data_IF_431325502764
#
_entry.id   IF_431325502764
#
_cell.length_a   1.000
_cell.length_b   1.000
_cell.length_c   1.000
_cell.angle_alpha   90.00
_cell.angle_beta   90.00
_cell.angle_gamma   90.00
#
_symmetry.space_group_name_H-M   'P 1'
#
loop_
_entity.id
_entity.type
_entity.pdbx_description
1 polymer ?
#
# COMPACT_ATOMS: atom_id res chain seq x y z
N UNK A 1 -11.90 12.69 7.96
CA UNK A 1 -11.33 11.99 9.26
C UNK A 1 -10.47 10.75 8.46
N UNK A 2 -9.04 10.73 9.15
CA UNK A 2 -8.41 9.06 8.93
C UNK A 2 -7.76 8.45 9.77
N UNK A 3 -8.14 7.32 9.76
CA UNK A 3 -8.41 6.10 10.86
C UNK A 3 -7.37 4.85 9.83
N UNK A 4 -6.10 4.62 10.36
CA UNK A 4 -5.58 3.54 9.53
C UNK A 4 -5.30 1.98 10.40
N UNK A 5 -5.93 1.13 9.85
CA UNK A 5 -5.99 -0.14 10.57
C UNK A 5 -4.78 -1.20 9.41
N UNK A 6 -4.05 -1.33 10.53
CA UNK A 6 -3.12 -2.27 9.52
C UNK A 6 -2.91 -3.81 9.71
N UNK A 7 -2.93 -4.39 8.82
CA UNK A 7 -3.23 -6.03 8.58
C UNK A 7 -1.74 -6.71 8.54
N UNK A 8 -0.54 -6.42 9.09
CA UNK A 8 0.09 -7.01 8.64
C UNK A 8 0.67 -8.72 8.58
N UNK A 9 -0.28 -9.17 9.41
CA UNK A 9 -0.69 -10.85 9.65
C UNK A 9 -1.42 -11.63 8.27
N UNK A 10 -2.36 -10.90 7.96
CA UNK A 10 -2.76 -11.14 7.36
C UNK A 10 -3.11 -12.83 6.27
N UNK A 11 -1.92 -12.99 5.43
CA UNK A 11 -1.33 -13.55 4.72
C UNK A 11 -0.37 -14.53 5.92
N UNK A 12 0.11 -14.36 6.89
CA UNK A 12 0.40 -15.48 7.44
C UNK A 12 -0.31 -15.95 8.30
N UNK A 13 -1.33 -15.93 8.07
CA UNK A 13 -2.33 -16.72 8.94
C UNK A 13 -2.92 -17.75 7.77
N UNK A 14 -2.55 -17.60 6.70
CA UNK A 14 -3.19 -18.77 5.42
C UNK A 14 -3.13 -19.95 5.96
N UNK A 15 -3.83 -20.76 5.88
CA UNK A 15 -4.05 -22.26 5.95
C UNK A 15 -2.66 -22.59 4.71
N UNK A 16 -1.98 -24.16 5.25
CA UNK A 16 -1.09 -24.27 4.15
C UNK A 16 -1.53 -24.90 2.70
N UNK A 17 -2.65 -25.41 2.91
CA UNK A 17 -3.58 -26.25 1.78
C UNK A 17 -4.22 -24.84 1.23
N UNK A 18 -4.31 -24.42 -0.18
CA UNK A 18 -5.05 -23.86 -0.79
C UNK A 18 -6.55 -23.84 -0.82
N UNK A 19 -6.82 -24.91 -0.81
CA UNK A 19 -8.39 -25.69 -0.58
C UNK A 19 -9.05 -25.01 0.68
N UNK A 20 -8.16 -24.76 1.54
CA UNK A 20 -8.91 -24.49 2.56
C UNK A 20 -8.37 -22.47 2.47
N UNK A 21 -7.62 -21.85 1.84
CA UNK A 21 -7.80 -20.60 1.72
C UNK A 21 -8.92 -19.27 2.16
N UNK A 22 -10.36 -20.14 0.93
CA UNK A 22 -11.28 -19.27 0.60
C UNK A 22 -12.18 -18.72 2.63
N UNK A 23 -12.27 -20.42 3.07
CA UNK A 23 -12.62 -19.79 4.41
C UNK A 23 -11.88 -19.36 5.49
N UNK A 24 -10.64 -19.12 5.00
CA UNK A 24 -9.94 -18.41 5.96
C UNK A 24 -9.94 -16.73 5.91
N UNK A 25 -9.60 -16.52 4.63
CA UNK A 25 -9.87 -15.21 3.87
C UNK A 25 -11.58 -14.47 4.50
N UNK A 26 -12.45 -15.33 4.30
CA UNK A 26 -13.83 -15.32 4.10
C UNK A 26 -13.72 -14.71 5.82
N UNK A 27 -13.42 -14.98 6.92
CA UNK A 27 -13.59 -14.42 8.07
C UNK A 27 -12.63 -13.62 8.48
N UNK A 28 -11.04 -13.33 7.75
CA UNK A 28 -10.35 -12.36 8.19
C UNK A 28 -11.15 -10.98 7.41
N UNK A 29 -11.41 -11.15 6.34
CA UNK A 29 -11.91 -9.87 5.70
C UNK A 29 -12.83 -9.61 6.83
N UNK A 30 -14.07 -10.33 6.73
CA UNK A 30 -15.34 -9.91 7.60
C UNK A 30 -14.70 -9.19 9.21
N UNK A 31 -13.81 -9.80 10.08
CA UNK A 31 -13.15 -9.46 11.07
C UNK A 31 -12.62 -7.68 10.75
N UNK A 32 -12.10 -7.75 9.83
CA UNK A 32 -11.61 -6.35 9.30
C UNK A 32 -12.88 -5.62 9.16
N UNK A 33 -14.01 -5.62 8.51
CA UNK A 33 -14.95 -5.23 7.98
C UNK A 33 -15.70 -4.95 9.62
N UNK A 34 -15.78 -5.49 10.27
CA UNK A 34 -16.28 -5.54 11.48
C UNK A 34 -16.16 -3.99 11.98
N UNK A 35 -14.83 -4.07 12.17
CA UNK A 35 -13.86 -3.57 13.14
C UNK A 35 -13.77 -2.18 12.67
N UNK A 36 -14.27 -1.46 11.08
CA UNK A 36 -14.07 -0.66 10.84
C UNK A 36 -15.56 0.38 10.35
N UNK A 37 -16.82 -1.05 10.18
CA UNK A 37 -17.64 -0.59 9.47
C UNK A 37 -18.65 1.19 10.58
N UNK A 38 -17.97 0.94 11.89
CA UNK A 38 -18.91 1.66 12.30
C UNK A 38 -18.40 3.59 12.13
N UNK A 39 -17.72 3.52 11.07
CA UNK A 39 -17.29 5.00 10.94
C UNK A 39 -18.45 5.61 9.55
N UNK A 40 -18.48 6.98 9.50
CA UNK A 40 -18.88 7.63 8.51
C UNK A 40 -18.35 7.62 7.47
N UNK A 41 -19.27 8.28 6.00
CA UNK A 41 -18.73 7.83 5.13
C UNK A 41 -17.82 9.09 4.91
N UNK A 42 -17.85 10.13 5.47
CA UNK A 42 -16.42 11.10 5.53
C UNK A 42 -15.11 10.82 6.11
N UNK A 43 -15.52 9.66 6.76
CA UNK A 43 -14.35 9.15 7.04
C UNK A 43 -13.63 8.07 6.39
N UNK A 44 -12.34 8.14 6.18
CA UNK A 44 -11.63 7.21 5.41
C UNK A 44 -10.86 6.32 6.47
N UNK A 45 -10.77 4.93 6.03
CA UNK A 45 -10.31 3.83 6.70
C UNK A 45 -9.04 3.96 5.87
N UNK A 46 -7.91 3.14 6.52
CA UNK A 46 -6.50 3.20 5.00
C UNK A 46 -6.06 1.66 5.86
N UNK A 47 -5.53 0.78 5.12
CA UNK A 47 -5.10 -0.31 5.15
C UNK A 47 -3.47 -0.46 4.34
N UNK A 48 -2.65 -0.71 5.79
CA UNK A 48 -1.09 -1.33 5.46
C UNK A 48 -1.03 -2.56 5.10
N UNK A 49 -0.47 -3.38 4.40
CA UNK A 49 0.37 -4.32 4.40
C UNK A 49 1.93 -4.73 3.95
N UNK A 50 2.38 -5.51 4.35
CA UNK A 50 3.72 -5.92 4.76
C UNK A 50 4.08 -6.90 3.54
N UNK A 51 3.47 -6.72 2.55
CA UNK A 51 4.33 -8.29 1.55
C UNK A 51 4.21 -7.79 0.29
N UNK A 52 4.62 -9.12 -0.24
CA UNK A 52 5.34 -8.88 -1.36
C UNK A 52 4.83 -9.43 -2.93
N UNK A 53 3.67 -10.22 -2.79
CA UNK A 53 2.86 -10.97 -3.48
C UNK A 53 1.02 -10.67 -3.03
N UNK A 54 0.29 -9.72 -3.45
CA UNK A 54 -0.31 -9.59 -3.47
C UNK A 54 -1.43 -10.06 -4.70
N UNK A 55 -0.78 -10.58 -5.41
CA UNK A 55 -1.27 -11.31 -6.53
C UNK A 55 -2.24 -12.41 -5.96
N UNK A 56 -1.80 -13.33 -4.84
CA UNK A 56 -2.20 -14.63 -4.57
C UNK A 56 -4.15 -14.25 -3.61
N UNK A 57 -3.84 -13.02 -2.99
CA UNK A 57 -4.76 -12.77 -2.44
C UNK A 57 -5.43 -11.46 -2.65
N UNK A 58 -5.52 -11.01 -4.19
CA UNK A 58 -6.23 -9.46 -4.42
C UNK A 58 -7.73 -9.06 -4.20
N UNK A 59 -8.22 -11.02 -4.52
CA UNK A 59 -9.65 -10.83 -4.22
C UNK A 59 -10.14 -10.09 -3.25
N UNK A 60 -9.38 -11.06 -1.70
CA UNK A 60 -9.70 -10.54 -0.35
C UNK A 60 -8.96 -9.38 0.24
N UNK A 61 -8.17 -8.81 -0.38
CA UNK A 61 -7.89 -7.15 -0.36
C UNK A 61 -8.94 -6.59 -0.94
N UNK A 62 -9.49 -6.93 -1.86
CA UNK A 62 -10.31 -5.90 -2.13
C UNK A 62 -12.03 -6.04 -1.83
N UNK A 63 -12.05 -6.81 -0.98
CA UNK A 63 -13.25 -7.00 -0.09
C UNK A 63 -13.17 -7.01 1.20
N UNK A 64 -12.15 -6.41 1.57
CA UNK A 64 -11.47 -5.78 3.02
C UNK A 64 -12.35 -4.12 2.47
N UNK A 65 -12.54 -3.57 1.34
CA UNK A 65 -13.23 -2.07 1.63
C UNK A 65 -12.63 -1.01 2.06
N UNK A 66 -11.31 -0.90 2.18
CA UNK A 66 -10.63 0.03 2.41
C UNK A 66 -10.47 1.04 1.61
N UNK A 67 -11.06 2.63 1.94
CA UNK A 67 -10.42 3.57 0.92
C UNK A 67 -9.46 3.87 0.36
N UNK A 68 -8.13 3.56 1.25
CA UNK A 68 -7.02 3.92 0.35
C UNK A 68 -6.11 2.19 1.22
N UNK A 69 -5.39 1.37 0.21
CA UNK A 69 -4.56 0.89 0.43
C UNK A 69 -3.16 1.48 0.20
N UNK A 70 -2.27 1.06 1.59
CA UNK A 70 -0.36 1.17 1.42
C UNK A 70 0.11 -0.38 0.69
N UNK A 71 1.02 0.23 0.06
CA UNK A 71 1.71 -1.46 -0.24
C UNK A 71 3.01 -0.62 -0.03
N UNK A 72 3.84 -1.97 0.12
CA UNK A 72 5.22 -1.96 0.17
C UNK A 72 5.54 -2.39 -1.41
N UNK A 73 6.67 -1.35 -2.20
CA UNK A 73 6.41 -1.63 -3.83
C UNK A 73 8.21 -1.04 -4.32
N UNK A 74 9.02 -0.27 -3.29
CA UNK A 74 10.26 0.66 -3.99
C UNK A 74 11.07 -0.54 -4.93
N UNK A 75 11.03 -1.72 -3.84
CA UNK A 75 11.90 -2.80 -4.12
C UNK A 75 11.89 -3.43 -5.35
N UNK A 76 10.53 -3.81 -5.39
CA UNK A 76 10.33 -4.77 -6.08
C UNK A 76 9.61 -4.34 -7.60
N UNK A 77 9.67 -2.95 -7.91
CA UNK A 77 9.54 -2.24 -9.25
C UNK A 77 7.77 -2.49 -9.60
N UNK A 78 7.55 -2.17 -11.03
CA UNK A 78 6.42 -2.79 -11.13
C UNK A 78 5.67 -4.04 -11.50
N UNK A 79 6.55 -5.05 -11.19
CA UNK A 79 6.00 -6.11 -11.26
C UNK A 79 4.61 -6.64 -10.22
N UNK A 80 4.55 -5.76 -9.30
CA UNK A 80 3.56 -5.60 -8.10
C UNK A 80 2.64 -4.83 -9.13
N UNK A 81 2.51 -3.94 -9.25
CA UNK A 81 1.54 -2.77 -9.70
C UNK A 81 0.96 -3.56 -10.99
N UNK A 82 1.35 -4.69 -11.66
CA UNK A 82 1.06 -5.02 -12.62
C UNK A 82 -0.22 -6.09 -12.23
N UNK A 83 -0.35 -6.60 -11.09
CA UNK A 83 -1.56 -7.28 -10.98
C UNK A 83 -2.81 -6.43 -10.54
N UNK A 84 -2.72 -5.24 -10.79
CA UNK A 84 -4.36 -4.13 -11.08
C UNK A 84 -4.58 -4.00 -12.00
N UNK A 85 -3.07 -4.20 -13.52
CA UNK A 85 -3.87 -4.12 -15.14
C UNK A 85 -5.37 -5.60 -14.85
N UNK A 86 -4.60 -6.77 -14.60
CA UNK A 86 -5.34 -7.94 -14.45
C UNK A 86 -6.85 -8.10 -13.56
N UNK A 87 -6.34 -7.41 -12.40
CA UNK A 87 -7.32 -7.15 -11.33
C UNK A 87 -7.78 -5.90 -10.69
N UNK A 88 -8.79 -5.08 -11.80
CA UNK A 88 -8.97 -3.65 -11.37
C UNK A 88 -9.42 -2.87 -10.06
N UNK A 89 -8.37 -2.15 -9.00
CA UNK A 89 -8.89 -2.07 -7.84
C UNK A 89 -9.79 -0.67 -7.93
N UNK A 90 -10.63 -0.34 -7.07
CA UNK A 90 -11.55 0.58 -7.40
C UNK A 90 -11.46 1.58 -6.72
N UNK A 91 -10.37 1.67 -5.84
CA UNK A 91 -10.55 2.52 -4.23
C UNK A 91 -8.91 3.07 -4.41
N UNK A 92 -8.61 4.13 -3.35
CA UNK A 92 -7.15 4.48 -3.80
C UNK A 92 -5.71 3.47 -3.05
N UNK A 93 -4.59 3.92 -4.24
CA UNK A 93 -3.59 2.85 -3.66
C UNK A 93 -2.23 3.91 -3.94
N UNK A 94 -1.33 3.38 -2.30
CA UNK A 94 -0.09 4.09 -2.06
C UNK A 94 1.10 3.14 -2.05
N UNK A 95 1.38 3.53 -3.50
CA UNK A 95 2.66 2.32 -3.86
C UNK A 95 3.91 2.81 -3.30
N UNK A 96 4.50 2.24 -2.24
CA UNK A 96 5.74 2.88 -1.70
C UNK A 96 6.79 3.22 -2.35
N UNK A 97 7.18 4.55 -2.50
CA UNK A 97 8.06 4.99 -3.41
C UNK A 97 9.66 4.86 -2.57
N UNK A 98 9.74 4.94 -1.46
CA UNK A 98 10.82 4.95 -0.29
C UNK A 98 10.86 3.50 0.21
N UNK A 99 12.07 2.82 0.20
CA UNK A 99 12.45 1.86 0.67
C UNK A 99 13.20 2.40 2.24
N UNK A 100 12.53 2.27 2.86
CA UNK A 100 12.62 2.51 4.58
C UNK A 100 13.81 0.95 5.05
N UNK A 101 14.28 0.20 4.77
CA UNK A 101 15.00 -0.58 4.78
C UNK A 101 16.44 -0.64 4.62
N UNK A 102 16.51 0.51 3.70
CA UNK A 102 18.06 1.23 3.61
C UNK A 102 18.28 2.59 3.75
N UNK A 103 19.13 2.68 4.54
CA UNK A 103 19.39 3.93 4.34
C UNK A 103 19.71 5.45 3.70
N UNK A 104 19.65 4.29 2.38
CA UNK A 104 19.88 5.21 1.27
C UNK A 104 18.84 6.26 0.81
N UNK A 105 18.97 7.72 1.24
CA UNK A 105 18.53 8.59 0.95
C UNK A 105 17.88 8.61 -1.05
N UNK A 106 16.74 8.61 -1.48
CA UNK A 106 16.60 8.53 -2.67
C UNK A 106 16.29 9.94 -3.17
N UNK A 107 16.90 10.27 -4.29
CA UNK A 107 16.64 11.46 -5.14
C UNK A 107 15.30 12.04 -5.23
N UNK A 108 14.89 12.94 -5.18
CA UNK A 108 13.43 13.70 -5.99
C UNK A 108 13.03 13.16 -7.47
N UNK A 109 14.26 12.68 -8.14
CA UNK A 109 14.12 12.31 -9.47
C UNK A 109 13.60 10.95 -9.36
N UNK A 110 14.09 10.15 -8.88
CA UNK A 110 13.93 8.46 -8.52
C UNK A 110 12.72 8.39 -8.14
N UNK A 111 12.27 9.18 -7.00
CA UNK A 111 11.18 9.24 -6.82
C UNK A 111 9.78 9.41 -7.74
N UNK A 112 9.83 10.57 -8.43
CA UNK A 112 9.22 11.06 -9.93
C UNK A 112 9.26 9.96 -10.68
N UNK A 113 10.38 9.01 -11.12
CA UNK A 113 10.16 8.03 -11.84
C UNK A 113 9.64 7.02 -11.29
N UNK A 114 9.55 6.47 -9.98
CA UNK A 114 8.60 5.65 -9.63
C UNK A 114 7.15 5.61 -9.24
N UNK A 115 6.65 7.27 -9.30
CA UNK A 115 5.60 7.81 -9.52
C UNK A 115 5.01 8.27 -10.72
N UNK A 116 5.90 8.26 -11.67
CA UNK A 116 5.59 8.13 -13.03
C UNK A 116 4.98 6.67 -13.33
N UNK A 117 5.64 5.86 -13.42
CA UNK A 117 5.49 4.26 -13.04
C UNK A 117 3.96 3.97 -12.77
N UNK A 118 3.64 4.21 -11.44
CA UNK A 118 2.92 4.49 -11.00
C UNK A 118 1.37 4.45 -11.62
N UNK A 119 1.78 5.84 -12.64
CA UNK A 119 0.25 6.32 -13.45
C UNK A 119 0.41 5.69 -14.83
N UNK A 120 1.04 4.68 -14.88
CA UNK A 120 0.89 3.75 -16.00
C UNK A 120 0.19 2.88 -16.20
N UNK A 121 -0.18 2.25 -14.94
CA UNK A 121 -1.35 1.15 -14.36
C UNK A 121 -2.49 1.82 -13.55
N UNK A 122 -2.32 3.26 -12.78
CA UNK A 122 -3.10 3.59 -11.71
C UNK A 122 -3.61 5.22 -12.52
N UNK A 123 -4.67 5.42 -11.98
CA UNK A 123 -5.52 7.03 -12.30
C UNK A 123 -4.43 7.79 -11.21
N UNK A 124 -4.15 8.67 -11.78
CA UNK A 124 -3.85 9.95 -10.94
C UNK A 124 -4.92 9.99 -9.92
N UNK A 125 -6.08 10.06 -9.56
CA UNK A 125 -6.74 10.36 -8.63
C UNK A 125 -6.66 9.04 -7.48
N UNK A 126 -6.35 7.98 -7.96
CA UNK A 126 -6.34 6.95 -6.80
C UNK A 126 -4.94 7.10 -6.37
N UNK A 127 -4.04 7.90 -6.62
CA UNK A 127 -2.65 7.40 -6.10
C UNK A 127 -2.02 8.37 -5.16
N UNK A 128 -1.59 7.72 -4.20
CA UNK A 128 -0.93 8.13 -2.55
C UNK A 128 0.44 8.37 -2.80
N UNK A 129 1.11 8.68 -2.10
CA UNK A 129 2.31 9.09 -2.10
C UNK A 129 3.09 8.85 -0.66
N UNK A 130 3.39 7.90 -0.54
CA UNK A 130 4.05 6.92 1.10
C UNK A 130 5.66 6.45 0.75
N UNK A 131 6.14 6.36 1.75
CA UNK A 131 6.80 5.11 2.06
C UNK A 131 6.77 3.65 1.90
N UNK A 132 7.32 2.83 1.38
CA UNK A 132 7.44 1.64 1.86
C UNK A 132 6.07 0.86 3.13
N UNK A 133 6.80 1.71 3.98
CA UNK A 133 6.10 1.06 5.54
C UNK A 133 6.49 2.05 6.67
N UNK A 134 6.51 1.82 8.08
CA UNK A 134 6.81 2.60 9.28
C UNK A 134 8.45 3.06 9.38
N UNK A 135 8.84 4.10 9.55
CA UNK A 135 10.10 4.68 10.08
C UNK A 135 10.96 4.62 10.97
N UNK A 136 10.41 3.83 11.81
CA UNK A 136 10.74 3.30 12.78
C UNK A 136 12.42 2.76 12.93
N UNK A 137 12.94 2.31 12.04
CA UNK A 137 14.26 1.62 12.19
C UNK A 137 15.21 2.83 11.30
N UNK A 138 14.76 4.06 11.12
CA UNK A 138 15.61 4.91 10.21
C UNK A 138 16.27 6.07 11.57
N UNK A 139 17.09 6.87 10.82
CA UNK A 139 17.32 8.05 11.47
C UNK A 139 16.79 9.25 11.01
N UNK A 140 16.89 10.21 11.77
CA UNK A 140 16.04 11.91 11.36
C UNK A 140 16.38 12.11 10.44
N UNK A 141 18.17 12.48 10.36
CA UNK A 141 18.91 12.85 8.88
C UNK A 141 18.47 12.06 7.32
N UNK A 142 17.70 10.52 7.72
CA UNK A 142 17.97 9.93 6.77
C UNK A 142 16.42 10.04 6.54
N UNK A 143 15.33 10.69 7.15
CA UNK A 143 14.06 10.16 7.25
C UNK A 143 13.63 11.55 6.39
N UNK A 144 14.31 12.81 7.43
CA UNK A 144 13.98 14.50 7.04
C UNK A 144 14.12 14.43 5.45
N UNK A 145 15.32 14.16 4.43
CA UNK A 145 15.50 14.11 3.74
C UNK A 145 15.00 13.39 2.88
N UNK A 146 14.47 12.42 2.68
CA UNK A 146 13.92 11.03 2.07
C UNK A 146 12.47 11.95 1.91
N UNK A 147 12.14 12.44 3.42
CA UNK A 147 10.50 13.13 3.00
C UNK A 147 10.62 14.13 2.52
N UNK A 148 10.96 15.32 2.51
CA UNK A 148 11.54 16.38 1.73
C UNK A 148 11.78 16.03 -0.02
N UNK A 149 11.92 15.18 -0.30
CA UNK A 149 11.97 14.57 -1.87
C UNK A 149 11.48 14.14 -2.00
N UNK A 150 10.58 13.68 -1.16
CA UNK A 150 9.15 12.78 -2.07
C UNK A 150 7.75 13.60 -1.71
N UNK A 151 7.87 14.71 -0.60
CA UNK A 151 7.42 16.05 -0.78
C UNK A 151 7.35 16.78 -2.26
N UNK A 152 8.45 16.62 -2.25
CA UNK A 152 9.21 17.12 -3.70
C UNK A 152 8.53 16.88 -5.11
N UNK A 153 8.54 15.46 -4.86
CA UNK A 153 8.56 14.92 -6.80
C UNK A 153 6.86 15.10 -6.47
N UNK A 154 6.02 14.71 -5.09
CA UNK A 154 4.47 15.12 -5.78
C UNK A 154 4.36 16.85 -6.17
N UNK A 155 4.86 17.20 -5.32
CA UNK A 155 4.84 18.86 -5.62
C UNK A 155 5.31 18.93 -7.23
N UNK A 156 6.02 18.46 -7.73
CA UNK A 156 6.18 18.81 -9.20
C UNK A 156 5.42 17.97 -10.47
N UNK A 157 4.67 16.99 -9.72
CA UNK A 157 3.93 15.97 -10.53
C UNK A 157 2.38 17.05 -10.42
N UNK A 158 1.93 17.45 -9.47
CA UNK A 158 0.82 18.02 -9.23
C UNK A 158 0.13 19.02 -10.43
#
# INVERSE_FOLDING_TARGET
RIIQIDEPAMREGLPLRQEDWPDYLAWAVECFRLASSGVADATQVHTHMCYAAYDEIIEAISDLDADVISMESSRSGMDKLRAFEDHPYANDIGPGVYDIHSPRVASTEEIRERLERSLDVLSREQLWVNPDCGLKTRRWDEIEESLKHMVAAAKSMR
#
